data_IF_666957829740
#
_entry.id   IF_666957829740
#
_cell.length_a   1.000
_cell.length_b   1.000
_cell.length_c   1.000
_cell.angle_alpha   90.00
_cell.angle_beta   90.00
_cell.angle_gamma   90.00
#
_symmetry.space_group_name_H-M   'P 1'
#
loop_
_entity.id
_entity.type
_entity.pdbx_description
1 polymer ?
#
# COMPACT_ATOMS: atom_id res chain seq x y z
N UNK A 1 37.40 35.98 3.47
CA UNK A 1 38.19 34.95 3.38
C UNK A 1 38.05 33.58 4.51
N UNK A 2 37.86 32.31 3.53
CA UNK A 2 37.94 31.96 2.33
C UNK A 2 36.72 30.35 2.57
N UNK A 3 35.46 30.70 2.62
CA UNK A 3 34.35 29.19 2.64
C UNK A 3 34.78 28.76 0.97
N UNK A 4 35.95 28.11 0.63
CA UNK A 4 36.24 28.03 -0.91
C UNK A 4 37.55 26.97 -0.91
N UNK A 5 36.88 25.94 0.12
CA UNK A 5 38.30 24.28 0.23
C UNK A 5 37.15 23.17 -0.46
N UNK A 6 38.41 22.98 -1.57
CA UNK A 6 37.59 21.91 -2.13
C UNK A 6 38.71 20.72 -1.26
N UNK A 7 37.28 19.53 -1.02
CA UNK A 7 38.04 18.36 -0.70
C UNK A 7 37.89 16.84 -1.20
N UNK A 8 39.15 16.61 -1.97
CA UNK A 8 39.52 15.23 -2.66
C UNK A 8 38.69 13.82 -1.34
N UNK A 9 38.04 13.21 -1.93
CA UNK A 9 37.35 12.13 -0.61
C UNK A 9 37.40 10.96 -1.93
N UNK A 10 38.49 9.90 -0.78
CA UNK A 10 37.88 8.45 -2.18
C UNK A 10 36.96 7.57 -1.26
N UNK A 11 36.31 7.11 -1.95
CA UNK A 11 35.18 6.33 -2.12
C UNK A 11 34.93 4.94 -2.84
N UNK A 12 35.17 3.76 -2.26
CA UNK A 12 35.32 2.66 -2.65
C UNK A 12 33.57 2.15 -3.19
N UNK A 13 33.49 1.78 -4.59
CA UNK A 13 32.08 0.68 -4.60
C UNK A 13 32.40 -0.48 -3.67
N UNK A 14 30.71 -0.25 -3.40
CA UNK A 14 30.56 -1.66 -2.31
C UNK A 14 28.88 -2.18 -2.80
N UNK A 15 28.88 -3.57 -2.55
CA UNK A 15 27.34 -3.70 -2.62
C UNK A 15 26.67 -3.21 -1.30
N UNK A 16 25.82 -2.96 -1.24
CA UNK A 16 24.96 -2.01 -0.14
C UNK A 16 23.65 -3.11 0.00
N UNK A 17 23.33 -3.90 1.02
CA UNK A 17 22.09 -4.87 0.84
C UNK A 17 21.35 -3.79 1.71
N UNK A 18 20.13 -3.40 0.59
CA UNK A 18 18.43 -2.92 1.43
C UNK A 18 18.55 -3.83 2.21
N UNK A 19 17.87 -3.15 3.86
CA UNK A 19 17.27 -3.43 5.04
C UNK A 19 15.75 -3.00 4.85
N UNK A 20 14.55 -3.88 4.54
CA UNK A 20 13.25 -3.68 4.15
C UNK A 20 12.88 -3.37 5.89
N UNK A 21 13.00 -4.88 6.45
CA UNK A 21 12.50 -4.56 7.97
C UNK A 21 13.89 -3.64 9.11
N UNK A 22 13.86 -2.49 9.43
CA UNK A 22 14.40 -1.68 10.22
C UNK A 22 14.74 -2.55 11.32
N UNK A 23 16.28 -2.87 11.50
CA UNK A 23 16.33 -3.37 12.92
C UNK A 23 16.54 -2.52 14.09
N UNK A 24 16.49 -1.09 13.72
CA UNK A 24 15.74 -0.10 14.98
C UNK A 24 14.51 -0.43 15.41
N UNK A 25 13.70 -0.44 14.40
CA UNK A 25 11.93 -0.21 14.65
C UNK A 25 11.25 -1.16 13.45
N UNK A 26 11.69 -1.93 12.79
CA UNK A 26 11.04 -2.51 11.89
C UNK A 26 10.44 -3.60 12.30
N UNK A 27 10.29 -4.06 13.61
CA UNK A 27 9.55 -5.11 14.13
C UNK A 27 10.22 -4.42 15.64
N UNK A 28 8.21 -4.99 16.03
CA UNK A 28 8.36 -4.75 17.63
C UNK A 28 6.90 -5.42 18.33
N UNK A 29 6.93 -5.62 19.28
CA UNK A 29 5.66 -5.86 20.02
C UNK A 29 5.41 -4.51 21.28
N UNK A 30 4.33 -3.97 21.17
CA UNK A 30 4.20 -3.13 22.10
C UNK A 30 2.95 -3.54 22.77
N UNK A 31 3.28 -2.95 24.11
CA UNK A 31 2.62 -3.10 25.15
C UNK A 31 1.45 -1.54 25.10
N UNK A 32 -0.08 -1.98 24.87
CA UNK A 32 -1.27 -0.54 25.11
C UNK A 32 -1.71 -0.98 26.52
N UNK A 33 -1.29 -0.71 27.06
CA UNK A 33 -2.38 -0.79 28.75
C UNK A 33 -2.54 -2.53 29.00
N UNK A 34 -1.36 -3.20 28.76
CA UNK A 34 -1.42 -4.96 29.25
C UNK A 34 -1.94 -5.33 28.02
N UNK A 35 -1.79 -4.73 26.63
CA UNK A 35 -2.66 -5.35 25.26
C UNK A 35 -1.33 -5.74 24.87
N UNK A 36 -0.80 -7.12 24.26
CA UNK A 36 0.37 -6.68 23.14
C UNK A 36 -0.15 -6.55 22.08
N UNK A 37 0.56 -5.61 21.16
CA UNK A 37 -0.13 -5.47 19.92
C UNK A 37 1.77 -5.79 19.04
N UNK A 38 1.52 -6.67 18.29
CA UNK A 38 2.56 -7.05 16.67
C UNK A 38 2.47 -5.67 15.86
N UNK A 39 3.85 -5.13 15.73
CA UNK A 39 3.87 -4.13 15.02
C UNK A 39 4.92 -4.47 14.18
N UNK A 40 4.90 -4.22 12.66
CA UNK A 40 5.82 -4.40 11.78
C UNK A 40 5.86 -3.74 10.63
N UNK A 41 6.91 -2.34 10.39
CA UNK A 41 7.38 -1.70 9.41
C UNK A 41 8.05 -2.20 8.27
N UNK A 42 7.55 -2.44 6.74
CA UNK A 42 8.23 -2.74 5.35
C UNK A 42 8.46 -1.35 4.56
N UNK A 43 9.58 -1.44 4.52
CA UNK A 43 9.96 -0.02 3.24
C UNK A 43 9.75 -0.47 1.92
N UNK A 44 10.18 -1.28 2.16
CA UNK A 44 9.61 -2.33 0.72
C UNK A 44 9.75 -3.45 0.12
N UNK A 45 8.85 -4.38 -0.54
CA UNK A 45 8.73 -5.64 -1.14
C UNK A 45 9.98 -6.18 -1.54
N UNK A 46 10.92 -6.53 -1.10
CA UNK A 46 12.21 -7.04 -1.82
C UNK A 46 12.64 -8.49 -1.48
N UNK A 47 13.40 -9.19 -1.78
CA UNK A 47 13.46 -10.43 -1.30
C UNK A 47 14.40 -10.64 0.00
N UNK A 48 14.91 -9.69 0.40
CA UNK A 48 15.99 -9.78 1.63
C UNK A 48 14.88 -9.28 2.60
N UNK A 49 13.77 -9.02 3.10
CA UNK A 49 12.30 -8.47 3.84
C UNK A 49 12.05 -9.66 4.25
N UNK A 50 12.67 -10.94 3.31
CA UNK A 50 11.98 -12.40 4.15
C UNK A 50 12.35 -12.74 4.91
N UNK A 51 13.70 -13.12 5.32
CA UNK A 51 14.24 -13.71 6.53
C UNK A 51 13.90 -12.39 7.94
N UNK A 52 13.39 -11.30 7.74
CA UNK A 52 13.68 -10.62 9.06
C UNK A 52 11.51 -10.61 9.27
N UNK A 53 10.69 -10.40 7.85
CA UNK A 53 9.33 -10.97 8.24
C UNK A 53 9.33 -12.30 9.16
N UNK A 54 9.96 -12.75 8.70
CA UNK A 54 9.77 -14.42 9.12
C UNK A 54 10.25 -14.36 10.43
N UNK A 55 10.79 -13.83 11.17
CA UNK A 55 11.51 -13.67 12.50
C UNK A 55 10.50 -12.60 13.28
N UNK A 56 10.30 -11.76 12.81
CA UNK A 56 9.07 -10.58 13.39
C UNK A 56 7.80 -11.43 13.63
N UNK A 57 7.26 -12.58 13.09
CA UNK A 57 6.07 -13.25 13.03
C UNK A 57 5.94 -14.10 13.81
N UNK A 58 7.57 -15.03 13.79
CA UNK A 58 8.21 -15.92 14.61
C UNK A 58 7.68 -15.16 15.64
N UNK A 59 8.65 -14.20 16.36
CA UNK A 59 8.14 -13.66 17.61
C UNK A 59 6.52 -13.45 17.97
N UNK A 60 5.63 -12.82 16.88
CA UNK A 60 4.76 -12.59 17.52
C UNK A 60 3.89 -13.89 17.86
N UNK A 61 3.88 -14.63 17.22
CA UNK A 61 3.27 -15.90 17.19
C UNK A 61 4.36 -17.17 18.92
N UNK A 62 4.92 -16.49 18.78
CA UNK A 62 5.53 -17.24 20.17
C UNK A 62 4.58 -16.13 21.60
N UNK A 63 4.13 -15.10 21.19
CA UNK A 63 3.56 -14.10 22.77
C UNK A 63 2.44 -14.34 22.37
N UNK A 64 1.73 -15.26 21.42
CA UNK A 64 0.28 -15.37 20.83
C UNK A 64 -0.55 -13.99 20.57
N UNK A 65 0.45 -13.19 19.62
CA UNK A 65 -0.43 -12.00 19.44
C UNK A 65 -1.28 -12.48 18.31
N UNK A 66 -2.30 -11.30 18.75
CA UNK A 66 -3.66 -11.42 17.17
C UNK A 66 -3.65 -9.98 17.01
N UNK A 67 -3.40 -9.23 17.35
CA UNK A 67 -3.88 -7.55 17.06
C UNK A 67 -2.35 -7.09 16.43
N UNK A 68 -2.76 -7.18 15.06
CA UNK A 68 -1.13 -6.64 14.25
C UNK A 68 -1.52 -5.19 13.50
N UNK A 69 -0.41 -4.43 13.61
CA UNK A 69 -0.25 -3.26 13.13
C UNK A 69 0.83 -3.40 12.18
N UNK A 70 0.27 -2.81 10.76
CA UNK A 70 1.32 -2.92 9.77
C UNK A 70 1.75 -2.33 9.15
N UNK A 71 2.87 -1.50 8.84
CA UNK A 71 2.99 -0.06 8.71
C UNK A 71 3.84 -0.14 7.06
N UNK A 72 2.93 0.70 6.43
CA UNK A 72 3.46 0.43 4.47
C UNK A 72 3.49 1.95 4.23
N UNK A 73 3.56 3.02 5.45
CA UNK A 73 3.53 4.53 4.92
C UNK A 73 3.73 5.29 3.77
N UNK A 74 5.48 4.51 3.65
CA UNK A 74 6.06 5.21 2.89
C UNK A 74 6.59 3.88 1.56
N UNK A 75 5.58 2.77 1.61
CA UNK A 75 6.17 1.49 0.67
C UNK A 75 5.13 1.67 -0.54
N UNK A 76 5.84 1.89 -1.55
CA UNK A 76 5.78 2.12 -3.05
C UNK A 76 5.35 0.27 -3.41
N UNK A 77 5.28 -0.46 -2.95
CA UNK A 77 5.10 -1.89 -3.25
C UNK A 77 6.78 -2.87 -3.72
N UNK A 78 6.36 -3.20 -4.27
CA UNK A 78 7.42 -4.59 -4.75
C UNK A 78 6.99 -5.54 -5.60
N UNK A 79 8.02 -6.64 -5.25
CA UNK A 79 7.49 -7.80 -5.41
C UNK A 79 6.46 -8.80 -4.99
N UNK A 80 5.50 -9.17 -5.37
CA UNK A 80 4.20 -10.35 -5.46
C UNK A 80 4.53 -11.44 -4.37
N UNK A 81 5.64 -12.09 -5.12
CA UNK A 81 6.02 -12.83 -4.37
C UNK A 81 6.02 -12.47 -2.37
N UNK A 82 6.49 -11.23 -2.06
CA UNK A 82 6.91 -10.92 -0.63
C UNK A 82 5.71 -10.51 -0.36
N UNK A 83 4.59 -9.93 -1.30
CA UNK A 83 3.33 -10.01 -0.26
C UNK A 83 2.30 -10.58 -0.58
N UNK A 84 2.59 -12.30 -1.14
CA UNK A 84 1.88 -13.48 -0.30
C UNK A 84 2.53 -14.52 0.49
N UNK A 85 3.97 -13.60 0.73
CA UNK A 85 4.64 -14.33 2.16
C UNK A 85 4.06 -13.63 3.22
N UNK A 86 4.07 -12.14 2.76
CA UNK A 86 3.25 -11.22 3.95
C UNK A 86 2.26 -11.79 4.01
N UNK A 87 1.11 -12.49 3.40
CA UNK A 87 -0.47 -12.88 3.55
C UNK A 87 -0.47 -14.14 3.98
N UNK A 88 0.98 -14.90 4.08
CA UNK A 88 0.85 -16.02 4.40
C UNK A 88 1.48 -16.52 5.99
N UNK A 89 2.25 -15.17 6.45
CA UNK A 89 2.01 -15.02 7.84
C UNK A 89 1.02 -14.20 8.56
N UNK A 90 0.64 -13.37 8.29
CA UNK A 90 -0.90 -12.58 8.29
C UNK A 90 -2.25 -14.24 8.39
N UNK A 91 -1.59 -14.84 7.63
CA UNK A 91 -2.42 -15.81 7.40
C UNK A 91 -3.04 -17.65 7.81
N UNK A 92 -2.62 -17.42 9.72
CA UNK A 92 -2.27 -18.55 10.23
C UNK A 92 -3.77 -19.05 10.69
N UNK A 93 -4.78 -18.48 10.25
CA UNK A 93 -5.85 -19.37 10.79
C UNK A 93 -7.04 -19.19 9.00
N UNK A 94 -6.22 -19.38 7.81
CA UNK A 94 -6.66 -19.45 6.66
C UNK A 94 -6.48 -20.89 6.59
N UNK A 95 -7.54 -21.36 5.54
CA UNK A 95 -7.54 -22.46 4.22
C UNK A 95 -6.27 -22.29 3.32
N UNK A 96 -5.98 -23.74 3.32
CA UNK A 96 -5.25 -23.76 1.55
C UNK A 96 -5.97 -24.11 0.70
N UNK A 97 -7.15 -23.69 0.49
CA UNK A 97 -8.42 -23.79 -0.45
C UNK A 97 -8.92 -22.11 -0.08
N UNK A 98 -8.41 -20.90 0.59
CA UNK A 98 -9.09 -19.67 0.40
C UNK A 98 -8.10 -19.02 -0.34
N UNK A 99 -8.33 -18.16 -1.02
CA UNK A 99 -7.76 -17.41 -2.24
C UNK A 99 -6.96 -15.82 -1.54
N UNK A 100 -5.75 -15.70 -1.65
CA UNK A 100 -4.89 -14.15 -1.28
C UNK A 100 -5.06 -13.17 -2.38
N UNK A 101 -4.72 -13.89 -3.24
CA UNK A 101 -4.87 -12.90 -4.66
C UNK A 101 -4.88 -13.95 -5.90
N UNK A 102 -5.15 -13.04 -7.43
CA UNK A 102 -5.58 -13.44 -8.82
C UNK A 102 -4.35 -12.53 -9.24
N UNK A 103 -3.47 -13.25 -10.10
CA UNK A 103 -3.34 -12.19 -11.00
C UNK A 103 -3.07 -12.73 -12.39
N UNK A 104 -3.94 -11.33 -13.03
CA UNK A 104 -4.35 -11.39 -14.49
C UNK A 104 -4.16 -10.82 -15.42
N UNK A 105 -3.66 -11.18 -16.40
CA UNK A 105 -2.92 -10.86 -17.63
C UNK A 105 -4.19 -10.69 -18.68
N UNK A 106 -3.89 -9.48 -19.89
CA UNK A 106 -4.44 -9.87 -21.04
C UNK A 106 -4.60 -10.85 -21.66
N UNK A 107 -5.80 -11.49 -22.31
CA UNK A 107 -6.20 -12.56 -22.76
C UNK A 107 -5.00 -13.18 -23.89
N UNK A 108 -4.60 -12.76 -24.35
CA UNK A 108 -2.81 -13.37 -25.14
C UNK A 108 -2.08 -13.88 -24.43
N UNK A 109 -1.83 -12.98 -23.09
CA UNK A 109 -0.94 -13.87 -21.97
C UNK A 109 -1.66 -14.51 -20.81
N UNK A 110 -2.70 -14.93 -21.26
CA UNK A 110 -3.57 -15.85 -20.12
C UNK A 110 -2.78 -16.92 -19.60
N UNK A 111 -1.54 -17.54 -20.24
CA UNK A 111 -0.51 -18.70 -19.65
C UNK A 111 -0.55 -18.21 -18.77
N UNK A 112 0.28 -16.71 -18.31
CA UNK A 112 1.11 -16.23 -17.30
C UNK A 112 -0.14 -15.73 -16.03
N UNK A 113 -1.21 -15.72 -16.44
CA UNK A 113 -2.43 -15.46 -14.80
C UNK A 113 -2.17 -17.19 -13.83
N UNK A 114 -1.92 -16.18 -12.30
CA UNK A 114 -1.81 -17.53 -11.51
C UNK A 114 -2.60 -16.82 -10.62
N UNK A 115 -2.67 -17.51 -9.29
CA UNK A 115 -3.96 -17.67 -8.04
C UNK A 115 -2.92 -18.23 -7.16
N UNK A 116 -2.94 -17.43 -6.46
CA UNK A 116 -2.24 -17.76 -4.91
C UNK A 116 -3.32 -18.06 -3.92
N UNK A 117 -3.11 -19.10 -3.35
CA UNK A 117 -3.79 -19.50 -2.41
C UNK A 117 -3.06 -19.26 -1.25
N UNK A 118 -4.01 -19.41 0.01
CA UNK A 118 -3.17 -19.14 1.11
C UNK A 118 -2.07 -20.22 1.90
N UNK A 119 -1.01 -20.08 2.08
CA UNK A 119 -0.35 -21.29 2.44
C UNK A 119 0.67 -21.02 3.96
N UNK A 120 -0.23 -20.99 5.07
CA UNK A 120 0.07 -21.21 6.23
C UNK A 120 1.18 -21.35 6.62
N UNK A 121 2.40 -20.47 7.15
CA UNK A 121 4.59 -20.95 7.88
C UNK A 121 4.20 -21.02 8.32
N UNK A 122 4.99 -21.93 9.39
CA UNK A 122 5.32 -22.35 10.71
C UNK A 122 5.22 -21.00 11.93
N UNK A 123 5.44 -19.79 11.01
CA UNK A 123 5.95 -18.26 12.05
C UNK A 123 4.22 -17.30 12.00
N UNK A 124 3.47 -18.70 11.07
CA UNK A 124 2.46 -17.50 10.71
C UNK A 124 1.43 -17.41 12.21
N UNK A 125 1.33 -16.07 12.34
CA UNK A 125 0.02 -15.73 13.37
C UNK A 125 -1.66 -15.24 12.78
N UNK A 126 -2.64 -15.19 13.72
CA UNK A 126 -4.01 -15.82 13.54
C UNK A 126 -4.63 -14.44 13.75
N UNK A 127 -4.57 -12.97 13.24
CA UNK A 127 -4.69 -11.69 13.76
C UNK A 127 -6.32 -11.79 14.12
N UNK A 128 -6.97 -11.54 14.64
CA UNK A 128 -8.30 -11.15 14.82
C UNK A 128 -8.55 -9.82 14.01
N UNK A 129 -7.66 -9.14 14.54
CA UNK A 129 -7.74 -7.41 14.09
C UNK A 129 -6.52 -7.26 13.28
N UNK A 130 -6.47 -6.29 12.36
CA UNK A 130 -5.30 -5.78 11.11
C UNK A 130 -5.46 -4.18 11.43
N UNK A 131 -4.18 -3.60 12.31
CA UNK A 131 -4.14 -1.89 11.32
C UNK A 131 -3.63 -1.80 10.25
N UNK A 132 -3.11 -1.35 9.35
CA UNK A 132 -2.37 -1.15 8.35
C UNK A 132 -2.24 0.28 7.88
N UNK A 133 -1.06 0.75 8.31
CA UNK A 133 -0.72 2.00 8.22
C UNK A 133 -0.38 2.11 6.90
N UNK A 134 -1.03 3.02 6.07
CA UNK A 134 -0.91 3.90 4.73
C UNK A 134 -1.12 5.17 4.43
N UNK A 135 -0.41 5.81 3.39
CA UNK A 135 -0.95 6.88 2.75
C UNK A 135 -0.53 7.03 1.04
N UNK A 136 -0.46 8.06 0.80
CA UNK A 136 -0.46 8.24 -1.02
C UNK A 136 0.31 7.75 -1.27
N UNK A 137 1.90 7.56 -0.56
CA UNK A 137 3.23 6.26 -1.00
C UNK A 137 2.60 5.23 -1.04
N UNK A 138 1.96 4.92 -0.24
CA UNK A 138 1.16 2.88 -0.31
C UNK A 138 0.78 2.75 -1.02
N UNK A 139 1.75 1.37 -2.16
CA UNK A 139 0.91 1.57 -3.66
C UNK A 139 1.02 -0.11 -3.61
N UNK A 140 0.53 -0.66 -4.86
CA UNK A 140 1.06 -2.07 -5.51
C UNK A 140 1.04 -2.99 -4.42
N UNK A 141 2.07 -3.92 -4.44
CA UNK A 141 1.95 -4.48 -3.49
C UNK A 141 2.20 -4.03 -2.51
N UNK A 142 2.10 -3.33 -1.33
CA UNK A 142 1.44 -3.07 -0.59
C UNK A 142 0.11 -3.12 -0.15
N UNK A 143 -0.90 -2.36 -1.47
CA UNK A 143 -2.23 -2.22 -1.49
C UNK A 143 -2.76 -3.79 -1.75
N UNK A 144 -2.27 -4.52 -2.64
CA UNK A 144 -2.17 -5.81 -2.91
C UNK A 144 -2.76 -6.51 -1.20
N UNK A 145 -1.86 -6.42 -0.19
CA UNK A 145 -1.55 -7.30 1.35
C UNK A 145 -3.21 -6.63 2.18
N UNK A 146 -3.29 -5.06 1.86
CA UNK A 146 -4.51 -4.50 2.31
C UNK A 146 -5.78 -5.22 1.70
N UNK A 147 -6.02 -5.08 0.54
CA UNK A 147 -6.97 -5.61 0.04
C UNK A 147 -7.20 -7.09 0.05
N UNK A 148 -6.27 -7.56 0.14
CA UNK A 148 -6.50 -9.45 0.33
C UNK A 148 -7.28 -9.80 1.92
N UNK A 149 -6.79 -8.78 3.03
CA UNK A 149 -7.59 -9.35 4.13
C UNK A 149 -8.93 -8.74 4.17
N UNK A 150 -9.59 -7.77 3.37
CA UNK A 150 -10.63 -7.17 3.60
C UNK A 150 -11.73 -8.22 3.51
N UNK A 151 -11.61 -9.20 2.61
CA UNK A 151 -13.25 -10.06 2.22
C UNK A 151 -13.01 -11.11 3.98
N UNK A 152 -11.73 -11.03 4.64
CA UNK A 152 -12.02 -12.34 5.54
C UNK A 152 -12.09 -11.60 6.85
N UNK A 153 -11.65 -9.73 7.12
CA UNK A 153 -11.74 -9.72 8.26
C UNK A 153 -12.94 -8.44 8.67
N UNK A 154 -13.21 -7.49 7.01
CA UNK A 154 -14.26 -6.76 7.38
C UNK A 154 -13.48 -5.73 8.34
N UNK A 155 -14.82 -5.16 9.15
CA UNK A 155 -15.01 -3.81 9.99
C UNK A 155 -13.24 -4.08 10.76
N UNK A 156 -12.68 -5.60 10.68
CA UNK A 156 -11.87 -5.66 11.59
C UNK A 156 -10.79 -5.78 11.46
N UNK A 157 -10.58 -5.02 9.65
CA UNK A 157 -9.19 -4.59 9.58
C UNK A 157 -9.66 -3.19 8.74
N UNK A 158 -8.58 -2.12 9.33
CA UNK A 158 -8.72 -0.57 8.93
C UNK A 158 -7.31 -0.33 8.43
N UNK A 159 -7.65 0.56 7.66
CA UNK A 159 -6.52 1.86 6.88
C UNK A 159 -6.48 3.28 7.73
N UNK A 160 -5.36 2.94 8.36
CA UNK A 160 -5.01 4.12 9.50
C UNK A 160 -3.92 5.20 8.47
N UNK A 161 -4.32 6.54 8.19
CA UNK A 161 -3.35 7.56 7.88
C UNK A 161 -4.36 8.32 6.68
N UNK A 162 -4.05 8.00 5.75
CA UNK A 162 -4.66 8.80 4.62
C UNK A 162 -5.00 8.21 3.33
N UNK A 163 -5.52 8.02 2.53
CA UNK A 163 -5.83 7.20 0.96
C UNK A 163 -4.82 6.76 0.65
N UNK A 164 -4.72 5.36 -0.27
CA UNK A 164 -3.56 5.08 -0.86
C UNK A 164 -3.68 5.45 -2.09
N UNK A 165 -2.18 5.27 -2.56
CA UNK A 165 -2.21 5.13 -3.91
C UNK A 165 -3.45 5.17 -5.32
N UNK A 166 -3.69 3.80 -5.15
CA UNK A 166 -4.86 3.06 -6.00
C UNK A 166 -3.77 2.38 -7.42
N UNK A 167 -3.34 1.58 -7.14
CA UNK A 167 -2.12 0.87 -8.28
C UNK A 167 -2.46 -0.81 -7.99
N UNK A 168 -4.13 -1.14 -9.01
CA UNK A 168 -4.25 -2.20 -8.37
C UNK A 168 -3.34 -3.56 -9.86
N UNK A 169 -2.54 -2.85 -9.82
CA UNK A 169 -1.75 -3.30 -11.17
C UNK A 169 -0.42 -3.76 -10.90
N UNK A 170 0.86 -4.72 -11.97
CA UNK A 170 1.77 -4.84 -11.74
C UNK A 170 2.58 -4.75 -12.93
N UNK A 171 3.94 -4.76 -13.09
CA UNK A 171 4.78 -4.63 -13.93
C UNK A 171 5.64 -6.21 -14.02
N UNK A 172 5.86 -6.08 -15.08
CA UNK A 172 6.91 -7.10 -16.10
C UNK A 172 8.24 -6.42 -16.05
N UNK A 173 9.20 -7.29 -16.63
CA UNK A 173 10.66 -6.30 -16.63
C UNK A 173 11.07 -7.00 -17.83
N UNK A 174 11.28 -5.96 -18.86
CA UNK A 174 11.77 -6.86 -20.12
C UNK A 174 13.51 -5.95 -20.43
N UNK A 175 14.16 -6.35 -20.17
CA UNK A 175 15.39 -6.56 -20.89
C UNK A 175 16.02 -6.06 -22.00
N UNK A 176 16.30 -4.55 -22.67
CA UNK A 176 16.99 -4.27 -23.76
C UNK A 176 18.47 -4.29 -23.66
N UNK A 177 19.27 -5.22 -23.90
CA UNK A 177 20.66 -5.58 -24.06
C UNK A 177 21.44 -4.60 -24.91
N UNK A 178 20.47 -4.33 -25.88
CA UNK A 178 21.58 -3.40 -26.86
C UNK A 178 21.55 -2.01 -26.72
N UNK A 179 21.01 -1.43 -25.35
CA UNK A 179 21.10 -0.07 -25.16
C UNK A 179 21.10 -0.33 -23.02
N UNK A 180 21.47 -1.20 -22.61
CA UNK A 180 21.64 -1.26 -21.60
C UNK A 180 20.27 -0.91 -20.62
N UNK A 181 19.04 -0.72 -21.05
CA UNK A 181 17.58 -0.50 -20.98
C UNK A 181 17.31 -1.69 -19.78
N UNK A 182 16.36 -0.95 -19.01
CA UNK A 182 15.79 -2.50 -18.55
C UNK A 182 13.59 -1.72 -18.89
N UNK A 183 13.14 -1.96 -19.27
CA UNK A 183 11.70 -1.78 -19.22
C UNK A 183 10.78 -2.21 -18.50
N UNK A 184 9.89 -1.29 -17.85
CA UNK A 184 8.72 -2.06 -16.82
C UNK A 184 7.35 -1.49 -16.99
N UNK A 185 6.97 -2.82 -17.76
CA UNK A 185 5.70 -2.79 -18.46
C UNK A 185 4.37 -2.92 -17.67
N UNK A 186 3.55 -2.11 -17.25
CA UNK A 186 2.70 -2.50 -16.84
C UNK A 186 1.33 -3.46 -17.71
N UNK A 187 1.38 -4.81 -16.58
CA UNK A 187 1.28 -6.04 -17.45
C UNK A 187 0.25 -6.92 -17.32
N UNK A 188 -0.31 -6.71 -15.51
CA UNK A 188 -1.24 -7.72 -15.17
C UNK A 188 -2.07 -6.52 -14.13
N UNK A 189 -3.12 -7.30 -13.78
CA UNK A 189 -4.21 -7.10 -12.61
C UNK A 189 -3.89 -7.39 -11.25
N UNK A 190 -4.39 -7.19 -10.69
CA UNK A 190 -4.34 -7.80 -8.79
C UNK A 190 -5.70 -7.42 -8.40
N UNK A 191 -6.16 -9.00 -7.79
CA UNK A 191 -7.72 -8.66 -7.27
C UNK A 191 -7.54 -9.79 -6.07
N UNK A 192 -8.13 -9.47 -4.83
CA UNK A 192 -8.55 -10.40 -3.58
C UNK A 192 -9.50 -11.41 -4.08
N UNK A 193 -9.65 -12.30 -3.20
CA UNK A 193 -10.61 -13.52 -2.85
C UNK A 193 -11.80 -12.79 -3.49
N UNK A 194 -12.53 -11.87 -3.36
CA UNK A 194 -14.20 -11.26 -3.68
C UNK A 194 -13.91 -10.93 -5.13
N UNK A 195 -12.84 -10.84 -6.04
CA UNK A 195 -12.43 -10.63 -7.43
C UNK A 195 -12.54 -8.87 -7.41
N UNK A 196 -12.06 -7.71 -6.35
CA UNK A 196 -12.26 -6.87 -6.27
C UNK A 196 -10.35 -6.20 -6.30
N UNK A 197 -10.52 -5.67 -7.39
CA UNK A 197 -9.18 -4.75 -7.58
C UNK A 197 -9.34 -3.49 -8.48
N UNK A 198 -9.92 -3.10 -8.01
CA UNK A 198 -10.55 -1.49 -9.14
C UNK A 198 -10.33 -0.53 -8.08
N UNK A 199 -9.37 -0.53 -7.22
CA UNK A 199 -9.17 0.62 -6.25
C UNK A 199 -8.29 1.39 -6.99
N UNK A 200 -8.66 2.31 -8.33
CA UNK A 200 -7.51 2.93 -9.29
C UNK A 200 -7.34 4.69 -8.21
N UNK A 201 -8.43 5.22 -7.22
CA UNK A 201 -8.57 6.40 -6.45
C UNK A 201 -8.12 5.87 -5.39
N UNK A 202 -6.87 4.94 -4.97
CA UNK A 202 -7.20 4.30 -3.94
C UNK A 202 -8.08 3.32 -2.83
N UNK A 203 -7.54 2.85 -1.51
CA UNK A 203 -8.24 2.00 -0.52
C UNK A 203 -9.39 2.27 -0.45
N UNK A 204 -9.41 3.72 0.85
CA UNK A 204 -9.90 3.81 1.76
C UNK A 204 -11.87 3.49 1.33
N UNK A 205 -12.23 4.35 0.00
CA UNK A 205 -13.49 3.86 0.20
C UNK A 205 -13.61 2.38 -0.40
N UNK A 206 -13.13 1.51 -0.23
CA UNK A 206 -13.35 -0.30 -0.54
C UNK A 206 -12.83 -0.94 1.12
N UNK A 207 -12.44 -0.12 2.19
CA UNK A 207 -12.46 -0.32 3.45
C UNK A 207 -13.75 -0.02 4.40
N UNK A 208 -14.29 -1.07 4.93
CA UNK A 208 -15.48 -1.04 5.73
C UNK A 208 -14.90 -0.24 7.50
N UNK A 209 -13.27 0.07 7.48
CA UNK A 209 -12.88 1.00 8.67
C UNK A 209 -11.89 1.46 7.97
N UNK A 210 -11.72 2.64 8.14
CA UNK A 210 -10.62 3.61 8.12
C UNK A 210 -10.31 4.90 9.40
N UNK A 211 -9.39 5.22 10.03
CA UNK A 211 -9.20 6.22 10.38
C UNK A 211 -8.28 7.46 9.94
N UNK A 212 -8.49 8.70 9.81
CA UNK A 212 -7.18 9.40 9.60
C UNK A 212 -6.20 9.35 10.76
N UNK A 213 -4.82 9.30 10.12
CA UNK A 213 -4.08 10.08 11.10
C UNK A 213 -2.41 10.90 10.54
N UNK A 214 -1.80 11.89 11.20
CA UNK A 214 -1.10 12.37 11.04
C UNK A 214 0.28 11.68 10.48
N UNK A 215 1.20 12.22 9.82
CA UNK A 215 2.42 11.33 9.77
C UNK A 215 3.33 12.39 10.42
N UNK A 216 3.40 11.42 11.98
CA UNK A 216 4.13 12.51 13.26
C UNK A 216 5.55 12.18 12.30
N UNK A 217 6.37 13.07 12.49
CA UNK A 217 8.34 12.81 12.58
C UNK A 217 9.03 12.74 13.40
N UNK A 218 8.30 13.49 14.95
CA UNK A 218 8.88 13.74 15.82
C UNK A 218 9.21 12.28 16.84
N UNK A 219 8.60 11.26 16.52
CA UNK A 219 8.16 10.16 17.10
C UNK A 219 8.56 9.04 16.16
N UNK A 220 9.72 8.09 17.00
CA UNK A 220 9.96 7.19 16.31
C UNK A 220 9.19 6.36 15.59
N UNK A 221 8.65 6.05 14.43
CA UNK A 221 7.73 5.17 13.60
C UNK A 221 7.37 3.71 14.63
N UNK A 222 6.20 2.95 15.21
CA UNK A 222 6.43 2.36 16.11
C UNK A 222 6.15 2.96 17.38
N UNK A 223 6.18 3.74 17.94
CA UNK A 223 6.10 4.06 19.40
C UNK A 223 4.77 4.54 19.37
N UNK A 224 4.35 3.80 20.41
CA UNK A 224 2.77 3.87 21.17
C UNK A 224 2.34 5.74 20.88
N UNK A 225 3.56 6.68 21.15
CA UNK A 225 2.64 8.13 20.90
C UNK A 225 2.53 8.47 19.10
N UNK A 226 3.64 7.92 18.78
CA UNK A 226 3.82 8.22 17.36
C UNK A 226 1.99 8.11 16.64
N UNK A 227 1.56 9.62 15.61
CA UNK A 227 0.04 9.95 15.66
C UNK A 227 -0.39 8.90 14.98
N UNK A 228 0.27 8.15 13.50
CA UNK A 228 -0.39 6.83 13.12
C UNK A 228 -0.52 5.61 13.60
N UNK A 229 0.73 5.53 14.65
CA UNK A 229 0.57 4.53 15.52
C UNK A 229 -0.09 4.06 16.55
N UNK A 230 -0.35 5.16 17.40
CA UNK A 230 -1.67 5.65 18.35
C UNK A 230 -2.66 5.56 17.48
N UNK A 231 -3.03 5.94 16.25
CA UNK A 231 -4.50 6.15 16.03
C UNK A 231 -4.72 4.40 15.43
N UNK A 232 -3.42 3.52 14.97
CA UNK A 232 -3.86 2.07 14.88
C UNK A 232 -4.39 1.48 16.11
N UNK A 233 -3.27 1.82 16.95
CA UNK A 233 -3.87 1.22 18.54
C UNK A 233 -5.20 1.75 18.78
N UNK A 234 -5.65 2.72 18.85
CA UNK A 234 -7.29 2.96 19.19
C UNK A 234 -7.74 2.28 18.26
N UNK A 235 -7.89 2.15 16.78
CA UNK A 235 -9.17 1.39 16.44
C UNK A 235 -8.82 -0.27 16.35
N UNK A 236 -7.51 -0.78 17.30
CA UNK A 236 -7.46 -2.03 17.24
C UNK A 236 -8.10 -2.36 18.92
N UNK A 237 -8.18 -1.02 19.50
CA UNK A 237 -8.95 -0.68 21.19
C UNK A 237 -10.42 -0.74 20.72
N UNK A 238 -10.89 -0.52 19.64
CA UNK A 238 -12.39 -0.81 19.25
C UNK A 238 -12.77 1.17 19.29
N UNK A 239 -11.75 1.61 19.58
CA UNK A 239 -12.16 3.45 19.50
C UNK A 239 -12.27 3.92 18.41
N UNK A 240 -13.64 4.76 18.17
CA UNK A 240 -13.51 5.31 17.00
C UNK A 240 -12.41 6.28 16.76
N UNK A 241 -12.49 6.83 15.37
CA UNK A 241 -12.10 8.04 15.12
C UNK A 241 -12.85 8.40 13.39
N UNK A 242 -12.09 9.40 13.21
CA UNK A 242 -12.77 10.10 12.04
C UNK A 242 -12.36 9.36 10.55
N UNK A 243 -12.91 8.71 9.62
CA UNK A 243 -13.06 7.85 8.92
C UNK A 243 -12.11 8.88 7.56
N UNK A 244 -11.14 8.36 6.61
CA UNK A 244 -10.43 8.81 5.59
C UNK A 244 -11.25 9.51 4.68
N UNK A 245 -11.37 10.46 4.27
CA UNK A 245 -11.94 10.84 3.09
C UNK A 245 -11.69 10.80 1.59
N UNK A 246 -12.82 9.78 0.89
CA UNK A 246 -12.51 9.54 -0.14
C UNK A 246 -12.50 10.84 -1.05
N UNK A 247 -11.45 10.58 -2.26
CA UNK A 247 -11.68 11.73 -3.03
C UNK A 247 -12.88 11.93 -3.78
N UNK A 248 -13.82 11.42 -3.63
CA UNK A 248 -15.19 11.48 -4.27
C UNK A 248 -15.78 12.48 -3.54
N UNK A 249 -15.76 12.93 -1.96
CA UNK A 249 -16.68 13.50 -1.58
C UNK A 249 -16.25 14.61 -1.13
N UNK A 250 -14.96 15.11 -1.31
CA UNK A 250 -14.36 16.81 -1.68
C UNK A 250 -15.02 17.52 -2.11
N UNK A 251 -15.81 17.28 -3.47
CA UNK A 251 -16.74 17.87 -4.33
C UNK A 251 -17.83 18.12 -3.54
N UNK A 252 -18.74 17.97 -2.70
CA UNK A 252 -20.23 17.85 -2.09
C UNK A 252 -20.09 19.27 -1.10
N UNK A 253 -19.27 19.94 -0.37
CA UNK A 253 -18.89 20.75 0.35
C UNK A 253 -19.07 22.21 -0.06
N UNK A 254 -18.62 22.17 -1.33
CA UNK A 254 -18.58 23.80 -1.89
C UNK A 254 -19.91 24.10 -3.10
N UNK A 255 -20.43 23.00 -4.06
CA UNK A 255 -21.51 22.91 -4.38
C UNK A 255 -23.08 23.51 -3.87
N UNK A 256 -22.85 23.30 -2.45
CA UNK A 256 -24.23 23.66 -2.11
C UNK A 256 -24.61 25.14 -1.78
N UNK A 257 -23.50 26.00 -1.86
CA UNK A 257 -23.23 27.01 -1.71
C UNK A 257 -23.91 27.78 -3.29
N UNK A 258 -24.10 26.93 -4.16
CA UNK A 258 -24.07 27.51 -5.92
C UNK A 258 -25.33 27.14 -6.48
N UNK A 259 -26.02 26.35 -5.49
CA UNK A 259 -27.16 25.84 -6.04
C UNK A 259 -28.49 26.55 -6.13
N UNK A 260 -28.43 28.00 -5.76
CA UNK A 260 -29.58 28.52 -5.95
C UNK A 260 -29.56 29.88 -6.95
N UNK A 261 -28.85 29.80 -7.87
CA UNK A 261 -28.77 30.21 -9.05
C UNK A 261 -28.20 29.82 -10.43
N UNK A 262 -29.52 28.75 -11.32
CA UNK A 262 -29.08 28.79 -12.27
C UNK A 262 -30.76 28.01 -12.88
N UNK A 263 -31.37 28.70 -13.15
CA UNK A 263 -32.55 28.46 -14.02
C UNK A 263 -32.16 27.76 -15.24
N UNK A 264 -32.85 26.75 -15.90
CA UNK A 264 -33.29 25.95 -16.78
C UNK A 264 -32.04 26.07 -17.70
N UNK A 265 -31.21 25.63 -18.72
CA UNK A 265 -31.17 24.90 -20.22
C UNK A 265 -30.86 23.45 -20.41
N UNK A 266 -31.79 22.77 -21.06
CA UNK A 266 -31.55 21.54 -21.72
C UNK A 266 -30.39 21.29 -23.05
N UNK A 267 -29.46 20.34 -23.19
CA UNK A 267 -29.96 19.78 -24.40
C UNK A 267 -28.06 19.68 -24.04
N UNK A 268 -27.94 18.29 -24.33
CA UNK A 268 -26.73 17.46 -24.77
C UNK A 268 -25.42 17.32 -23.89
N UNK A 269 -25.24 16.15 -23.93
CA UNK A 269 -23.78 15.71 -22.85
C UNK A 269 -22.54 15.99 -23.31
N UNK A 270 -21.92 16.65 -22.68
CA UNK A 270 -20.14 17.56 -23.67
C UNK A 270 -19.56 16.35 -23.58
N UNK A 271 -19.45 16.41 -24.60
CA UNK A 271 -18.15 15.47 -25.85
C UNK A 271 -16.91 15.58 -24.66
N UNK A 272 -16.64 14.79 -24.36
CA UNK A 272 -15.37 14.76 -23.31
C UNK A 272 -14.00 15.24 -24.49
N UNK A 273 -13.28 16.04 -24.74
CA UNK A 273 -12.87 16.61 -25.26
C UNK A 273 -11.27 16.48 -24.69
N UNK A 274 -10.10 15.91 -24.99
CA UNK A 274 -8.83 15.62 -24.42
C UNK A 274 -7.95 17.23 -24.46
N UNK A 275 -7.43 17.46 -23.49
CA UNK A 275 -7.07 18.97 -23.16
C UNK A 275 -5.81 18.78 -23.62
N UNK A 276 -5.49 19.07 -25.03
CA UNK A 276 -4.58 19.79 -25.57
C UNK A 276 -3.97 21.32 -25.45
N UNK A 277 -2.45 21.55 -25.14
CA UNK A 277 -2.14 22.76 -25.03
C UNK A 277 -2.66 23.33 -26.50
N UNK A 278 -2.99 25.22 -26.65
CA UNK A 278 -2.94 25.78 -27.61
C UNK A 278 -1.62 25.62 -28.41
N UNK A 279 -1.24 25.48 -28.30
CA UNK A 279 0.29 25.28 -29.35
C UNK A 279 1.14 24.24 -28.85
N UNK A 280 0.90 22.94 -29.26
CA UNK A 280 1.82 21.63 -28.87
C UNK A 280 2.60 21.45 -29.74
N UNK A 281 4.15 21.19 -28.86
CA UNK A 281 5.23 20.64 -29.51
C UNK A 281 5.01 19.84 -30.23
N UNK A 282 6.16 19.02 -31.11
CA UNK A 282 6.30 17.83 -31.81
C UNK A 282 5.85 16.70 -30.85
N UNK A 283 6.81 16.18 -29.78
CA UNK A 283 5.62 15.23 -28.55
C UNK A 283 4.04 15.26 -28.40
N UNK A 284 3.77 16.31 -28.13
CA UNK A 284 2.37 16.68 -27.73
C UNK A 284 1.41 16.60 -28.87
N UNK A 285 2.07 16.54 -29.98
CA UNK A 285 1.10 16.37 -31.30
C UNK A 285 0.98 14.83 -31.27
N UNK A 286 2.35 14.26 -31.48
CA UNK A 286 2.17 12.66 -31.85
C UNK A 286 1.58 11.93 -30.96
N UNK A 287 1.38 12.60 -28.97
CA UNK A 287 1.33 11.50 -28.24
C UNK A 287 -0.05 11.92 -27.24
N UNK A 288 -1.65 11.95 -27.93
CA UNK A 288 -2.80 12.78 -27.13
C UNK A 288 -2.57 12.31 -25.79
N UNK A 289 -2.94 13.35 -24.99
CA UNK A 289 -2.20 13.47 -23.30
C UNK A 289 -0.96 13.26 -22.83
N UNK A 290 0.08 13.88 -23.58
CA UNK A 290 1.30 14.31 -22.82
C UNK A 290 1.36 15.78 -22.74
N UNK A 291 1.32 15.86 -21.32
CA UNK A 291 0.77 17.41 -20.86
C UNK A 291 2.40 18.10 -20.20
#
# INVERSE_FOLDING_TARGET
MDMAGTRNVSVAKADFTLTPVSSRYGARVIDDGGRKVGYVNLRTFITTADPALRTAFAQFRAQGITEIIVDLRYNGGGLISIAELMGDLLGGNRSTSEVFDYVTFRPEKSSENAVHMFAPQPQSTSPTRLAFIGTGGTASASELVINAFTPFLHNRSALIGTNTYGKPVGQIALDRTACDDRLRVIAFATQNAARQGAYFDGLAPFMEASCQATDDLDHQLGDPLEASTRSALDFLAGRSCSAVASAGQATQSVGQAAQSARTSVAGGSPQRELLMPERPDTPQREVPGLF
#
